data_IF_973099224272
#
_entry.id   IF_973099224272
#
_cell.length_a   1.000
_cell.length_b   1.000
_cell.length_c   1.000
_cell.angle_alpha   90.00
_cell.angle_beta   90.00
_cell.angle_gamma   90.00
#
_symmetry.space_group_name_H-M   'P 1'
#
loop_
_entity.id
_entity.type
_entity.pdbx_description
1 polymer ?
#
# COMPACT_ATOMS: atom_id res chain seq x y z
N UNK A 1 -4.20 -15.92 19.26
CA UNK A 1 -3.34 -15.11 18.89
C UNK A 1 -4.29 -14.23 17.85
N UNK A 2 -4.52 -13.09 18.01
CA UNK A 2 -5.49 -12.14 16.94
C UNK A 2 -4.72 -11.33 15.81
N UNK A 3 -4.91 -10.92 14.93
CA UNK A 3 -4.73 -10.50 13.57
C UNK A 3 -5.69 -8.93 13.35
N UNK A 4 -5.39 -8.20 13.78
CA UNK A 4 -5.82 -6.66 14.06
C UNK A 4 -5.55 -5.56 12.65
N UNK A 5 -6.21 -5.44 12.28
CA UNK A 5 -6.18 -4.39 11.01
C UNK A 5 -5.52 -3.05 11.72
N UNK A 6 -4.78 -1.79 10.43
CA UNK A 6 -4.49 -0.44 11.32
C UNK A 6 -5.43 0.14 12.13
N UNK A 7 -6.94 0.13 11.71
CA UNK A 7 -7.92 0.03 12.58
C UNK A 7 -8.47 -0.43 13.82
N UNK A 8 -7.86 -1.71 13.93
CA UNK A 8 -8.24 -2.28 15.34
C UNK A 8 -9.17 -3.40 15.01
N UNK A 9 -9.91 -3.39 14.05
CA UNK A 9 -10.98 -4.84 13.50
C UNK A 9 -10.23 -5.89 13.70
N UNK A 10 -10.57 -7.02 14.36
CA UNK A 10 -10.23 -8.43 14.27
C UNK A 10 -10.69 -9.10 12.89
N UNK A 11 -9.19 -9.58 12.43
CA UNK A 11 -9.69 -9.99 11.13
C UNK A 11 -9.04 -11.35 11.32
N UNK A 12 -9.12 -12.13 12.44
CA UNK A 12 -7.81 -13.72 12.40
C UNK A 12 -9.57 -14.63 11.13
N UNK A 13 -10.41 -14.44 11.61
CA UNK A 13 -11.68 -15.14 10.83
C UNK A 13 -10.72 -15.27 9.72
N UNK A 14 -10.06 -14.57 8.52
CA UNK A 14 -9.66 -14.13 7.74
C UNK A 14 -8.69 -14.99 7.30
N UNK A 15 -8.38 -14.79 7.98
CA UNK A 15 -5.88 -15.44 7.92
C UNK A 15 -5.67 -16.74 8.50
N UNK A 16 -6.68 -17.62 8.90
CA UNK A 16 -6.51 -18.86 9.38
C UNK A 16 -5.31 -19.64 9.24
N UNK A 17 -4.52 -19.72 7.50
CA UNK A 17 -3.60 -20.11 7.74
C UNK A 17 -2.10 -19.24 8.10
N UNK A 18 -2.36 -17.66 8.46
CA UNK A 18 -1.81 -16.67 9.15
C UNK A 18 -1.68 -17.01 10.41
N UNK A 19 -2.81 -16.96 11.05
CA UNK A 19 -3.15 -17.63 12.21
C UNK A 19 -1.95 -18.76 12.87
N UNK A 20 -2.28 -19.86 12.10
CA UNK A 20 -1.31 -21.25 12.50
C UNK A 20 0.32 -20.92 12.14
N UNK A 21 0.51 -20.05 11.24
CA UNK A 21 2.06 -20.05 10.80
C UNK A 21 2.49 -19.04 12.31
N UNK A 22 1.88 -18.19 12.89
CA UNK A 22 2.11 -17.48 13.75
C UNK A 22 2.00 -18.07 14.82
N UNK A 23 1.73 -19.31 15.32
CA UNK A 23 1.61 -20.18 16.26
C UNK A 23 2.84 -20.86 16.66
N UNK A 24 3.25 -20.94 15.23
CA UNK A 24 4.89 -21.62 15.58
C UNK A 24 5.74 -20.62 16.33
N UNK A 25 5.62 -19.26 16.11
CA UNK A 25 6.36 -18.88 16.79
C UNK A 25 6.83 -18.99 18.56
N UNK A 26 7.76 -19.46 19.15
CA UNK A 26 8.30 -19.93 20.72
C UNK A 26 8.37 -18.76 21.35
N UNK A 27 7.19 -18.17 21.40
CA UNK A 27 6.90 -16.86 22.69
C UNK A 27 5.69 -17.26 23.54
N UNK A 28 5.86 -16.89 24.85
CA UNK A 28 4.34 -16.50 25.76
C UNK A 28 3.45 -15.45 25.33
N UNK A 29 4.00 -14.18 24.76
CA UNK A 29 3.31 -13.36 24.34
C UNK A 29 4.06 -12.32 23.58
N UNK A 30 3.59 -11.49 22.38
CA UNK A 30 4.13 -10.59 21.85
C UNK A 30 3.20 -9.51 21.02
N UNK A 31 3.62 -8.95 21.16
CA UNK A 31 2.92 -7.52 19.22
C UNK A 31 3.69 -7.73 18.61
N UNK A 32 3.88 -8.00 17.29
CA UNK A 32 4.65 -7.98 15.95
C UNK A 32 3.67 -6.98 15.21
N UNK A 33 4.01 -6.12 14.79
CA UNK A 33 3.65 -5.33 13.45
C UNK A 33 4.49 -5.85 11.88
N UNK A 34 3.24 -5.75 10.78
CA UNK A 34 3.80 -6.33 9.86
C UNK A 34 2.60 -6.35 9.01
N UNK A 35 3.31 -7.13 7.58
CA UNK A 35 2.22 -7.07 6.30
C UNK A 35 2.09 -8.27 5.78
N UNK A 36 0.49 -8.08 5.34
CA UNK A 36 0.46 -9.50 4.70
C UNK A 36 0.50 -8.82 3.49
N UNK A 37 1.20 -9.60 2.66
CA UNK A 37 1.75 -9.48 1.11
C UNK A 37 1.80 -11.11 -0.04
N UNK A 38 0.75 -10.93 -1.13
CA UNK A 38 0.90 -11.61 -1.70
C UNK A 38 2.39 -11.94 -2.85
N UNK A 39 3.03 -13.22 -2.60
CA UNK A 39 4.75 -13.06 -3.05
C UNK A 39 4.02 -13.48 -4.29
N UNK A 40 4.67 -12.40 -5.58
CA UNK A 40 4.92 -13.49 -7.11
C UNK A 40 5.85 -14.45 -6.64
N UNK A 41 6.09 -15.54 -8.50
CA UNK A 41 7.21 -16.47 -8.24
C UNK A 41 8.39 -15.73 -8.32
N UNK A 42 9.03 -14.35 -9.11
CA UNK A 42 9.98 -14.08 -8.80
C UNK A 42 10.31 -13.07 -7.79
N UNK A 43 9.34 -13.72 -6.20
CA UNK A 43 9.99 -12.75 -4.88
C UNK A 43 8.93 -11.31 -4.76
N UNK A 44 8.70 -10.97 -5.86
CA UNK A 44 7.92 -9.43 -5.69
C UNK A 44 6.67 -9.55 -5.23
N UNK A 45 6.12 -8.90 -4.22
CA UNK A 45 4.97 -8.07 -3.40
C UNK A 45 4.01 -7.91 -4.76
N UNK A 46 2.67 -8.07 -4.50
CA UNK A 46 1.82 -7.56 -5.43
C UNK A 46 0.23 -7.32 -4.79
N UNK A 47 0.03 -6.04 -5.05
CA UNK A 47 -1.40 -5.83 -4.11
C UNK A 47 -2.07 -6.23 -4.64
N UNK A 48 -2.53 -5.96 -6.37
CA UNK A 48 -3.48 -6.66 -7.20
C UNK A 48 -3.66 -8.09 -6.38
N UNK A 49 -2.70 -9.19 -6.43
CA UNK A 49 -3.07 -10.73 -5.83
C UNK A 49 -3.53 -10.52 -4.71
N UNK A 50 -2.61 -9.72 -3.68
CA UNK A 50 -3.75 -9.79 -2.25
C UNK A 50 -4.99 -9.18 -1.94
N UNK A 51 -5.56 -8.63 -2.61
CA UNK A 51 -6.28 -7.87 -3.16
C UNK A 51 -7.36 -8.98 -4.01
N UNK A 52 -7.30 -9.50 -4.94
CA UNK A 52 -8.10 -10.90 -5.71
C UNK A 52 -7.87 -11.73 -4.22
N UNK A 53 -7.34 -12.18 -3.63
CA UNK A 53 -7.52 -13.61 -2.49
C UNK A 53 -8.13 -13.09 -1.59
N UNK A 54 -8.07 -11.01 -1.23
CA UNK A 54 -9.06 -11.30 -0.09
C UNK A 54 -10.61 -10.69 -0.18
N UNK A 55 -10.80 -11.04 -1.81
CA UNK A 55 -12.22 -10.38 -2.18
C UNK A 55 -12.68 -11.82 -2.50
N UNK A 56 -11.75 -12.79 -2.67
CA UNK A 56 -12.25 -14.36 -3.07
C UNK A 56 -11.95 -15.65 -2.01
N UNK A 57 -11.91 -14.52 -0.37
CA UNK A 57 -11.36 -15.44 0.33
C UNK A 57 -10.05 -16.85 0.44
N UNK A 58 -9.58 -16.40 -0.27
CA UNK A 58 -8.00 -17.80 -0.98
C UNK A 58 -7.23 -16.99 -0.49
N UNK A 59 -6.60 -16.53 1.33
CA UNK A 59 -5.42 -15.90 1.90
C UNK A 59 -4.46 -17.16 2.22
N UNK A 60 -4.98 -18.56 2.08
CA UNK A 60 -4.14 -19.07 2.37
C UNK A 60 -2.57 -19.04 2.24
N UNK A 61 -2.19 -18.81 0.66
CA UNK A 61 -1.06 -18.35 0.05
C UNK A 61 -0.34 -17.03 0.60
N UNK A 62 -1.10 -16.66 1.45
CA UNK A 62 -0.23 -14.96 1.74
C UNK A 62 0.62 -15.08 2.45
N UNK A 63 1.88 -14.50 2.77
CA UNK A 63 2.98 -14.24 3.50
C UNK A 63 2.67 -13.44 4.62
N UNK A 64 3.10 -13.14 5.90
CA UNK A 64 2.93 -12.10 7.03
C UNK A 64 4.78 -11.94 6.73
N UNK A 65 4.63 -10.39 6.87
CA UNK A 65 6.01 -9.78 6.83
C UNK A 65 6.42 -8.81 7.77
N UNK A 66 6.87 -9.29 9.02
CA UNK A 66 6.91 -9.36 10.50
C UNK A 66 7.97 -7.77 10.35
N UNK A 67 7.97 -6.42 10.41
CA UNK A 67 8.94 -5.46 10.36
C UNK A 67 9.40 -4.77 11.66
N UNK A 68 7.95 -5.14 12.83
CA UNK A 68 8.38 -4.31 14.18
C UNK A 68 8.14 -5.13 15.21
N UNK A 69 8.80 -5.22 16.29
CA UNK A 69 8.03 -5.90 17.34
C UNK A 69 7.75 -4.90 18.71
N UNK A 70 6.96 -4.95 19.38
CA UNK A 70 6.08 -3.74 19.95
C UNK A 70 6.32 -4.34 22.11
N UNK A 71 6.30 -5.42 22.00
CA UNK A 71 5.80 -6.50 23.29
C UNK A 71 6.46 -7.67 23.14
N UNK A 72 7.01 -8.24 24.32
CA UNK A 72 7.39 -9.84 24.50
C UNK A 72 7.78 -10.43 25.87
N UNK A 73 6.89 -11.28 25.53
CA UNK A 73 7.23 -12.23 26.57
C UNK A 73 7.08 -11.26 28.26
N UNK A 74 6.15 -10.63 28.63
CA UNK A 74 5.65 -9.40 29.93
C UNK A 74 6.47 -8.27 29.93
N UNK A 75 7.45 -8.08 28.73
CA UNK A 75 8.28 -6.40 28.95
C UNK A 75 7.21 -5.65 27.39
N UNK A 76 7.08 -4.41 27.33
CA UNK A 76 6.96 -3.71 26.51
C UNK A 76 8.07 -3.47 26.05
N UNK A 77 8.79 -3.51 24.71
CA UNK A 77 9.71 -2.96 24.08
C UNK A 77 9.63 -2.34 23.05
N UNK A 78 8.49 -1.00 23.02
CA UNK A 78 8.13 -0.04 22.11
C UNK A 78 8.97 0.98 22.52
N UNK A 79 9.25 1.25 23.98
CA UNK A 79 10.14 2.32 24.02
C UNK A 79 11.69 2.18 23.51
N UNK A 80 11.94 1.15 23.34
CA UNK A 80 13.75 0.32 22.74
C UNK A 80 13.94 1.33 21.36
N UNK A 81 14.65 1.66 21.17
CA UNK A 81 15.49 1.78 19.92
C UNK A 81 14.81 0.92 18.74
N UNK A 82 14.79 1.24 17.49
CA UNK A 82 13.93 0.33 16.49
C UNK A 82 15.27 -0.71 16.37
N UNK A 83 16.33 -0.42 16.18
CA UNK A 83 17.69 -1.54 16.29
C UNK A 83 17.36 -2.64 16.64
N UNK A 84 17.33 -2.40 18.42
CA UNK A 84 16.96 -3.13 19.30
C UNK A 84 15.95 -4.20 19.33
N UNK A 85 14.48 -3.59 19.09
CA UNK A 85 13.03 -4.22 18.28
C UNK A 85 13.52 -5.25 17.06
N UNK A 86 14.41 -4.14 16.67
CA UNK A 86 14.84 -5.25 15.28
C UNK A 86 15.11 -6.74 15.62
N UNK A 87 16.71 -6.28 16.37
CA UNK A 87 16.96 -7.46 16.87
C UNK A 87 16.32 -8.58 17.54
N UNK A 88 15.16 -8.11 18.96
CA UNK A 88 14.64 -8.86 19.50
C UNK A 88 13.68 -9.77 18.27
N UNK A 89 13.11 -9.18 17.23
CA UNK A 89 12.26 -9.84 16.46
C UNK A 89 13.42 -10.78 15.16
N UNK A 90 14.13 -10.32 15.29
CA UNK A 90 15.20 -11.53 13.81
C UNK A 90 15.26 -12.77 15.17
N UNK A 91 15.64 -12.65 16.18
CA UNK A 91 15.52 -14.15 16.97
C UNK A 91 14.01 -14.75 16.86
N UNK A 92 13.43 -14.23 16.74
CA UNK A 92 12.10 -14.88 16.45
C UNK A 92 12.04 -15.98 15.31
N UNK A 93 13.06 -15.46 14.26
CA UNK A 93 12.60 -15.95 12.73
C UNK A 93 13.93 -16.75 12.73
N UNK A 94 14.31 -17.18 13.78
CA UNK A 94 15.79 -17.85 13.65
C UNK A 94 15.61 -19.47 12.82
N UNK A 95 14.39 -20.08 12.74
CA UNK A 95 13.99 -20.97 11.60
C UNK A 95 12.93 -20.63 10.93
N UNK A 96 13.27 -21.10 9.37
CA UNK A 96 12.44 -21.33 8.23
C UNK A 96 10.93 -21.61 8.71
N UNK A 97 9.84 -20.23 8.81
CA UNK A 97 8.07 -20.90 9.10
C UNK A 97 7.67 -20.65 7.94
N UNK A 98 7.31 -21.47 7.32
CA UNK A 98 6.06 -21.20 5.74
C UNK A 98 4.75 -20.47 5.91
N UNK A 99 4.85 -19.69 5.38
CA UNK A 99 4.04 -18.14 5.09
C UNK A 99 4.69 -17.03 5.87
N UNK A 100 5.95 -17.04 7.14
CA UNK A 100 5.97 -16.14 7.86
C UNK A 100 7.50 -15.72 7.14
N UNK A 101 7.57 -14.12 7.10
CA UNK A 101 8.98 -13.44 6.92
C UNK A 101 9.71 -12.72 7.66
N UNK A 102 10.89 -12.32 7.72
CA UNK A 102 11.27 -11.10 9.03
C UNK A 102 11.64 -10.42 7.49
N UNK A 103 11.37 -9.12 7.43
CA UNK A 103 11.52 -7.85 6.90
C UNK A 103 13.06 -6.70 7.35
N UNK A 104 14.12 -7.23 6.63
CA UNK A 104 15.32 -7.09 6.75
C UNK A 104 14.98 -5.63 6.42
N UNK A 105 16.65 -4.85 6.51
CA UNK A 105 16.92 -3.47 6.58
C UNK A 105 17.91 -3.16 6.05
N UNK A 106 18.17 -1.70 5.66
CA UNK A 106 19.85 -1.68 5.11
C UNK A 106 19.95 -0.56 6.25
N UNK A 107 21.45 -0.32 7.29
CA UNK A 107 21.73 0.83 7.73
C UNK A 107 22.47 2.10 6.99
N UNK A 108 21.68 3.41 6.64
CA UNK A 108 22.00 4.56 5.54
C UNK A 108 22.14 4.10 4.13
N UNK A 109 22.51 4.87 3.79
CA UNK A 109 22.28 5.25 1.67
C UNK A 109 20.85 4.88 1.46
N UNK A 110 19.94 5.43 2.33
CA UNK A 110 18.45 6.01 1.52
C UNK A 110 18.12 5.80 -0.29
N UNK A 111 18.90 7.05 -0.47
CA UNK A 111 19.05 7.12 -1.51
C UNK A 111 19.34 6.06 -2.78
N UNK A 112 20.22 5.02 -2.18
CA UNK A 112 20.67 3.66 -3.19
C UNK A 112 19.87 2.69 -2.90
N UNK A 113 19.57 2.53 -1.23
CA UNK A 113 18.63 1.33 -1.42
C UNK A 113 17.55 1.32 -2.01
N UNK A 114 16.60 2.79 -2.55
CA UNK A 114 14.64 3.05 -2.61
C UNK A 114 15.54 3.06 -4.50
N UNK A 115 17.01 3.24 -5.12
CA UNK A 115 17.20 3.46 -6.40
C UNK A 115 17.42 1.63 -6.43
N UNK A 116 17.56 1.27 -5.98
CA UNK A 116 17.58 -0.36 -6.25
C UNK A 116 16.25 -1.28 -5.99
N UNK A 117 15.70 -0.43 -5.06
CA UNK A 117 14.05 -1.09 -4.90
C UNK A 117 13.09 -0.79 -6.14
N UNK A 118 13.50 0.25 -7.00
CA UNK A 118 12.59 0.90 -7.99
C UNK A 118 13.02 0.12 -9.25
N UNK A 119 14.30 -0.34 -9.49
CA UNK A 119 14.68 -1.42 -10.32
C UNK A 119 14.20 -2.60 -10.26
N UNK A 120 14.21 -3.31 -8.73
CA UNK A 120 12.86 -4.09 -8.36
C UNK A 120 11.90 -4.31 -9.00
N UNK A 121 11.00 -3.43 -9.18
CA UNK A 121 9.63 -2.74 -9.17
C UNK A 121 9.09 -2.82 -7.85
N UNK A 122 9.58 -2.81 -6.88
CA UNK A 122 9.07 -2.74 -5.82
C UNK A 122 8.20 -1.04 -5.87
N UNK A 123 7.27 -0.96 -4.76
CA UNK A 123 6.45 0.02 -4.39
C UNK A 123 7.81 1.15 -4.17
N UNK A 124 8.28 1.13 -3.36
CA UNK A 124 9.58 2.12 -2.58
C UNK A 124 10.18 1.67 -1.19
N UNK A 125 10.78 2.55 -1.02
CA UNK A 125 11.27 2.10 0.69
C UNK A 125 10.68 2.65 1.92
N UNK A 126 10.52 2.62 3.05
CA UNK A 126 10.30 2.46 4.58
C UNK A 126 11.80 2.98 4.87
N UNK A 127 12.01 4.66 5.38
CA UNK A 127 12.65 5.03 6.09
C UNK A 127 12.48 5.22 7.36
N UNK A 128 13.03 4.37 8.41
CA UNK A 128 12.69 4.64 9.76
C UNK A 128 14.33 4.86 10.66
N UNK A 129 13.93 5.86 11.99
CA UNK A 129 15.00 6.38 12.68
C UNK A 129 15.68 5.41 13.51
N UNK A 130 17.20 4.78 13.66
CA UNK A 130 17.12 3.36 13.72
C UNK A 130 17.13 3.61 15.42
N UNK A 131 17.24 4.75 15.98
CA UNK A 131 17.65 5.35 17.76
C UNK A 131 15.86 5.55 18.26
N UNK A 132 14.67 5.54 17.44
CA UNK A 132 13.54 5.93 17.68
C UNK A 132 12.72 5.06 18.64
N UNK A 133 12.18 5.34 19.48
CA UNK A 133 10.78 4.71 20.13
C UNK A 133 9.57 4.50 18.46
N UNK A 134 8.93 3.60 19.20
CA UNK A 134 7.76 3.92 18.28
C UNK A 134 6.46 4.48 19.56
N UNK A 135 5.83 5.44 18.40
CA UNK A 135 5.20 6.41 18.49
C UNK A 135 4.08 6.53 17.99
N UNK A 136 2.87 5.41 18.37
CA UNK A 136 1.32 5.55 17.85
C UNK A 136 1.00 7.05 17.24
N UNK A 137 0.34 7.35 16.58
CA UNK A 137 -0.53 8.30 15.45
C UNK A 137 0.75 9.16 15.39
N UNK A 138 1.74 9.27 15.55
CA UNK A 138 2.93 9.91 14.78
C UNK A 138 3.02 9.65 13.38
N UNK A 139 2.51 10.53 12.16
CA UNK A 139 2.77 10.11 11.09
C UNK A 139 4.09 10.80 10.63
N UNK A 140 5.02 10.81 11.07
CA UNK A 140 6.42 11.73 10.89
C UNK A 140 7.43 10.75 10.96
N UNK A 141 7.53 9.52 11.81
CA UNK A 141 8.25 8.68 12.39
C UNK A 141 8.83 7.65 11.28
N UNK A 142 7.70 7.33 10.05
CA UNK A 142 8.43 6.75 8.68
C UNK A 142 8.28 7.66 7.91
N UNK A 143 9.25 7.76 7.34
CA UNK A 143 8.84 8.13 5.96
C UNK A 143 9.15 7.24 4.83
N UNK A 144 8.10 7.21 3.88
CA UNK A 144 8.00 6.11 2.75
C UNK A 144 8.16 7.33 1.44
N UNK A 145 9.47 6.49 0.46
CA UNK A 145 9.25 6.92 -0.70
C UNK A 145 9.45 6.38 -1.75
N UNK A 146 8.36 6.31 -2.13
CA UNK A 146 7.86 5.68 -3.66
C UNK A 146 8.77 5.67 -4.46
N UNK A 147 8.69 4.60 -5.51
CA UNK A 147 9.13 4.26 -6.95
C UNK A 147 7.98 4.97 -7.33
N UNK A 148 7.97 6.49 -7.55
CA UNK A 148 7.01 6.60 -8.81
C UNK A 148 7.21 6.57 -10.37
N UNK A 149 6.25 5.73 -10.67
CA UNK A 149 6.00 5.84 -12.14
C UNK A 149 5.80 7.23 -12.96
N UNK A 150 6.03 8.14 -13.38
CA UNK A 150 5.75 9.05 -13.82
C UNK A 150 5.67 9.15 -15.24
N UNK A 151 4.57 9.21 -15.79
CA UNK A 151 3.93 9.25 -17.29
C UNK A 151 3.26 10.52 -17.15
N UNK A 152 2.79 11.05 -18.47
CA UNK A 152 1.94 12.60 -19.29
C UNK A 152 0.59 11.72 -19.72
N UNK A 153 -0.65 11.73 -19.37
CA UNK A 153 -1.33 11.70 -19.75
C UNK A 153 -2.42 12.74 -19.91
N UNK A 154 -3.93 12.25 -21.25
CA UNK A 154 -4.48 13.76 -21.57
C UNK A 154 -5.77 13.39 -20.55
N UNK A 155 -6.15 14.49 -19.80
CA UNK A 155 -7.55 14.85 -18.89
C UNK A 155 -8.49 14.14 -20.35
N UNK A 156 -8.84 13.34 -20.08
CA UNK A 156 -10.85 12.64 -21.33
C UNK A 156 -11.61 13.02 -20.74
N UNK A 157 -12.03 13.59 -19.20
CA UNK A 157 -13.02 14.04 -18.68
C UNK A 157 -13.06 13.63 -16.97
N UNK A 158 -13.75 14.26 -16.15
CA UNK A 158 -14.10 14.31 -15.02
C UNK A 158 -15.06 13.67 -14.10
N UNK A 159 -15.27 13.38 -12.95
CA UNK A 159 -16.24 12.58 -12.44
C UNK A 159 -16.53 13.54 -11.23
N UNK A 160 -18.04 14.15 -11.02
CA UNK A 160 -18.65 14.81 -9.94
C UNK A 160 -17.83 14.91 -8.26
N UNK A 161 -18.11 15.85 -7.86
CA UNK A 161 -17.45 15.94 -6.59
C UNK A 161 -18.62 14.70 -5.58
N UNK A 162 -18.02 14.31 -4.66
CA UNK A 162 -18.66 13.06 -3.41
C UNK A 162 -18.34 13.60 -2.16
N UNK A 163 -18.94 13.75 -1.27
CA UNK A 163 -18.83 13.98 0.36
C UNK A 163 -18.20 15.09 0.50
N UNK A 164 -16.85 15.40 1.52
CA UNK A 164 -16.57 16.77 1.62
C UNK A 164 -15.83 17.04 -0.08
N UNK A 165 -15.19 16.77 -0.60
CA UNK A 165 -14.61 17.67 -1.66
C UNK A 165 -15.60 18.26 -2.58
N UNK A 166 -14.86 19.25 -2.99
CA UNK A 166 -15.47 20.41 -3.97
C UNK A 166 -14.80 20.17 -5.35
N UNK A 167 -15.65 20.41 -6.14
CA UNK A 167 -15.46 21.15 -7.39
C UNK A 167 -15.08 19.86 -8.57
N UNK A 168 -14.66 18.74 -8.47
CA UNK A 168 -14.19 17.81 -9.42
C UNK A 168 -13.45 16.40 -7.93
N UNK A 169 -14.35 15.21 -8.70
CA UNK A 169 -14.17 14.08 -7.73
C UNK A 169 -12.65 13.76 -8.49
N UNK A 170 -12.95 13.46 -9.26
CA UNK A 170 -11.27 12.48 -10.21
C UNK A 170 -11.37 13.00 -11.56
N UNK A 171 -10.21 13.08 -11.82
CA UNK A 171 -9.35 13.24 -13.35
C UNK A 171 -9.78 11.97 -14.06
N UNK A 172 -9.98 11.62 -15.23
CA UNK A 172 -10.42 10.48 -16.11
C UNK A 172 -9.04 10.72 -17.68
N UNK A 173 -7.77 9.64 -17.35
CA UNK A 173 -6.92 9.60 -17.77
C UNK A 173 -7.12 9.04 -18.66
N UNK A 174 -6.01 9.52 -19.82
CA UNK A 174 -5.99 8.30 -20.99
C UNK A 174 -4.83 8.99 -21.94
N UNK A 175 -4.44 7.94 -22.66
CA UNK A 175 -3.12 7.89 -23.49
C UNK A 175 -3.60 7.65 -24.86
N UNK A 176 -2.31 8.29 -26.03
CA UNK A 176 -2.42 7.72 -27.14
C UNK A 176 -1.50 6.29 -26.89
N UNK A 177 -2.01 5.16 -28.13
CA UNK A 177 -1.27 4.15 -28.55
C UNK A 177 -0.58 4.39 -29.62
N UNK A 178 -0.09 3.41 -30.39
CA UNK A 178 1.57 4.00 -31.03
C UNK A 178 0.47 4.32 -32.57
N UNK A 179 -0.65 3.42 -32.61
CA UNK A 179 -1.53 3.56 -34.03
C UNK A 179 -2.60 4.28 -33.73
N UNK A 180 -2.23 5.51 -32.75
CA UNK A 180 -3.18 6.88 -32.72
C UNK A 180 -4.68 6.49 -32.00
N UNK A 181 -4.56 5.12 -31.21
CA UNK A 181 -6.08 5.47 -30.89
C UNK A 181 -5.76 6.01 -29.29
N UNK A 182 -6.82 6.88 -28.73
CA UNK A 182 -7.17 7.29 -27.24
C UNK A 182 -7.61 6.55 -26.54
N UNK A 183 -6.88 5.85 -25.58
CA UNK A 183 -7.07 4.37 -24.72
C UNK A 183 -7.11 5.00 -23.24
N UNK A 184 -8.14 4.50 -22.59
CA UNK A 184 -8.48 4.91 -21.49
C UNK A 184 -7.16 4.35 -19.52
N UNK A 185 -6.76 5.12 -19.37
CA UNK A 185 -5.29 5.05 -18.16
C UNK A 185 -5.71 4.64 -17.07
N UNK A 186 -7.07 5.06 -16.55
CA UNK A 186 -7.61 5.28 -14.95
C UNK A 186 -8.36 6.17 -14.98
N UNK A 187 -8.45 6.52 -13.54
CA UNK A 187 -8.47 8.12 -12.99
C UNK A 187 -7.69 8.47 -11.68
N UNK A 188 -7.56 9.73 -11.95
CA UNK A 188 -6.99 10.53 -10.55
C UNK A 188 -7.78 11.30 -9.42
N UNK A 189 -7.45 10.64 -8.22
CA UNK A 189 -8.37 11.52 -7.26
C UNK A 189 -7.50 12.04 -6.04
N UNK A 190 -6.51 11.67 -5.77
CA UNK A 190 -6.01 12.23 -4.95
C UNK A 190 -4.39 13.15 -5.13
N UNK A 191 -4.02 13.88 -4.14
CA UNK A 191 -2.63 14.72 -4.31
C UNK A 191 -3.19 15.96 -4.84
N UNK A 192 -4.69 16.09 -5.04
CA UNK A 192 -4.72 17.47 -5.76
C UNK A 192 -5.15 18.92 -4.92
N UNK A 193 -4.72 19.31 -4.61
CA UNK A 193 -5.35 20.55 -3.64
C UNK A 193 -6.73 21.29 -3.81
N UNK A 194 -7.47 21.49 -2.96
CA UNK A 194 -8.26 22.12 -3.58
C UNK A 194 -8.22 23.57 -4.30
N UNK A 195 -7.53 24.41 -4.23
CA UNK A 195 -7.08 25.40 -5.05
C UNK A 195 -6.90 24.87 -6.35
N UNK A 196 -6.06 23.72 -6.57
CA UNK A 196 -5.74 23.31 -7.88
C UNK A 196 -7.06 22.55 -8.73
N UNK A 197 -7.83 21.82 -7.43
CA UNK A 197 -9.22 21.46 -8.58
C UNK A 197 -10.30 22.91 -8.53
N UNK A 198 -10.09 24.08 -7.81
CA UNK A 198 -10.97 24.81 -8.20
C UNK A 198 -10.21 25.82 -9.68
N UNK A 199 -9.04 25.72 -9.89
CA UNK A 199 -8.39 25.26 -11.44
C UNK A 199 -8.74 24.75 -12.26
N UNK A 200 -8.44 23.43 -12.05
CA UNK A 200 -9.01 22.50 -13.01
C UNK A 200 -10.23 22.78 -13.82
N UNK A 201 -11.54 22.76 -12.52
CA UNK A 201 -12.76 22.79 -13.26
C UNK A 201 -13.00 24.12 -13.74
N UNK A 202 -12.31 25.28 -13.52
CA UNK A 202 -12.39 26.40 -14.44
C UNK A 202 -11.81 26.60 -15.95
N UNK A 203 -11.29 25.41 -16.19
CA UNK A 203 -9.91 25.06 -16.80
C UNK A 203 -11.04 24.30 -18.03
N UNK A 204 -11.61 23.29 -17.61
CA UNK A 204 -11.87 22.12 -18.09
C UNK A 204 -13.44 22.03 -17.98
N UNK A 205 -14.16 23.11 -17.50
CA UNK A 205 -15.62 23.39 -17.65
C UNK A 205 -15.95 23.78 -19.33
N UNK A 206 -15.18 24.80 -19.35
CA UNK A 206 -15.44 25.23 -21.25
C UNK A 206 -15.30 24.16 -22.32
N UNK A 207 -14.25 22.83 -21.84
CA UNK A 207 -13.70 21.94 -23.07
C UNK A 207 -14.92 20.39 -22.60
N UNK A 208 -16.24 20.49 -21.97
CA UNK A 208 -17.09 19.53 -21.81
C UNK A 208 -17.41 19.06 -23.03
N UNK A 209 -17.50 18.28 -23.38
CA UNK A 209 -18.33 17.93 -25.08
C UNK A 209 -19.64 16.72 -24.45
N UNK A 210 -20.23 16.78 -25.16
CA UNK A 210 -21.32 15.85 -25.39
C UNK A 210 -21.44 14.72 -25.77
N UNK A 211 -20.14 14.07 -26.32
CA UNK A 211 -19.48 13.09 -26.57
C UNK A 211 -18.29 12.82 -26.02
N UNK A 212 -17.89 11.40 -25.25
CA UNK A 212 -17.05 10.71 -24.50
C UNK A 212 -16.26 10.76 -26.07
N UNK A 213 -14.75 11.14 -25.81
CA UNK A 213 -13.61 10.90 -26.73
C UNK A 213 -13.30 9.75 -26.83
N UNK A 214 -13.37 8.56 -25.96
CA UNK A 214 -12.99 7.44 -25.75
C UNK A 214 -13.94 6.74 -26.55
N UNK A 215 -13.49 5.66 -27.84
CA UNK A 215 -14.02 4.28 -28.25
C UNK A 215 -14.48 3.58 -27.42
N UNK A 216 -14.35 3.02 -26.74
CA UNK A 216 -14.88 2.25 -25.32
C UNK A 216 -14.97 3.20 -23.86
N UNK A 217 -15.98 3.10 -23.54
CA UNK A 217 -15.86 3.87 -22.30
C UNK A 217 -15.58 3.44 -21.26
N UNK A 218 -15.23 4.33 -20.31
CA UNK A 218 -14.54 4.06 -19.02
C UNK A 218 -15.53 2.97 -18.37
N UNK A 219 -14.85 2.15 -17.47
CA UNK A 219 -15.64 1.13 -16.65
C UNK A 219 -16.72 1.48 -15.25
N UNK A 220 -17.58 1.46 -15.85
CA UNK A 220 -18.79 2.31 -14.67
C UNK A 220 -18.57 1.68 -13.71
N UNK A 221 -18.94 0.36 -12.99
CA UNK A 221 -18.04 -0.93 -11.82
C UNK A 221 -16.78 -0.14 -11.65
N UNK A 222 -16.50 0.38 -10.55
CA UNK A 222 -15.14 0.61 -9.93
C UNK A 222 -14.36 -0.30 -9.54
N UNK A 223 -13.28 -1.06 -10.52
CA UNK A 223 -12.40 -1.56 -9.82
C UNK A 223 -11.46 -1.13 -8.90
N UNK A 224 -11.55 -0.03 -8.26
CA UNK A 224 -10.78 0.46 -7.92
C UNK A 224 -11.29 2.34 -7.23
N UNK A 225 -12.48 2.39 -6.99
CA UNK A 225 -13.30 2.79 -5.91
C UNK A 225 -14.79 3.73 -6.44
N UNK A 226 -15.56 4.17 -6.11
CA UNK A 226 -16.93 4.55 -6.49
C UNK A 226 -17.24 4.46 -7.57
N UNK A 227 -18.38 4.02 -8.37
CA UNK A 227 -18.93 3.41 -9.69
C UNK A 227 -18.71 5.22 -10.26
N UNK A 228 -18.45 5.32 -11.53
CA UNK A 228 -18.71 6.74 -12.52
C UNK A 228 -20.15 6.17 -12.72
N UNK A 229 -20.49 7.19 -11.65
CA UNK A 229 -22.06 7.59 -12.00
C UNK A 229 -22.16 8.36 -12.83
#
# INVERSE_FOLDING_TARGET
IRLLTRTGLDWSHRYQATIAALRALSVKDAYVDGELCAVRADGVTSFSRLQAAMDEGRTGDLAFFAFDLLFLNGESIAKLPLIDRKARLEGLFSTDMPGLRFSDHVIGDGPAFRKHACRLALEGAISKRIDSAYASGNRGLWVKSKCLNREEFIVVGWTDPTGSRPHIGSLLLGYYTDDGRLMYAGRAGTGITVAELKRLARRLGPLQAARMPLDVPPPREGRFGSPLE
#
